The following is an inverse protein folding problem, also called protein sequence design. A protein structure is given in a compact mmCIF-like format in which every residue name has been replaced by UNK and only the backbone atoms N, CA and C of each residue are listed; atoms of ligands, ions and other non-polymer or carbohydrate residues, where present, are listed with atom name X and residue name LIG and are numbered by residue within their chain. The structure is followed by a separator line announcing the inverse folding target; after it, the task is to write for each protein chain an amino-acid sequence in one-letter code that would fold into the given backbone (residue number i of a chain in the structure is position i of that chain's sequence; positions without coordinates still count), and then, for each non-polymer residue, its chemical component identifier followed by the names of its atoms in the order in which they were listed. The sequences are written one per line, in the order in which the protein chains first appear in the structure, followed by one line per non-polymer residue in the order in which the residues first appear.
data_IF_434390502745
#
_entry.id   IF_434390502745
#
_cell.length_a   1.000
_cell.length_b   1.000
_cell.length_c   1.000
_cell.angle_alpha   90.00
_cell.angle_beta   90.00
_cell.angle_gamma   90.00
#
_symmetry.space_group_name_H-M   'P 1'
#
loop_
_entity.id
_entity.type
_entity.pdbx_description
1 polymer ?
#
# COMPACT_ATOMS: atom_id res chain seq x y z
N UNK A 1 -28.08 -30.67 87.79
CA UNK A 1 -28.44 -31.96 86.44
C UNK A 1 -29.51 -31.61 86.14
N UNK A 2 -30.06 -31.57 84.57
CA UNK A 2 -29.55 -31.70 83.35
C UNK A 2 -30.71 -31.30 82.65
N UNK A 3 -30.41 -30.62 81.33
CA UNK A 3 -31.76 -30.43 80.37
C UNK A 3 -31.92 -28.67 80.05
N UNK A 4 -31.04 -28.15 79.38
CA UNK A 4 -31.23 -28.43 77.30
C UNK A 4 -32.17 -27.79 77.01
N UNK A 5 -31.91 -26.50 76.52
CA UNK A 5 -32.61 -25.71 74.85
C UNK A 5 -33.83 -25.14 74.75
N UNK A 6 -34.23 -24.30 74.63
CA UNK A 6 -34.90 -24.20 73.48
C UNK A 6 -34.99 -22.20 73.07
N UNK A 7 -33.70 -21.40 72.81
CA UNK A 7 -34.16 -20.33 72.53
C UNK A 7 -33.86 -19.98 71.19
N UNK A 8 -35.02 -19.34 70.51
CA UNK A 8 -35.24 -19.36 68.93
C UNK A 8 -34.63 -17.93 68.68
N UNK A 9 -33.22 -18.04 68.23
CA UNK A 9 -32.67 -16.79 67.59
C UNK A 9 -32.35 -17.01 66.08
N UNK A 10 -33.16 -16.63 65.50
CA UNK A 10 -33.50 -16.20 63.88
C UNK A 10 -32.04 -15.61 63.70
N UNK A 11 -31.41 -16.45 62.53
CA UNK A 11 -30.53 -15.65 61.67
C UNK A 11 -30.47 -14.26 61.06
N UNK A 12 -30.34 -13.29 60.67
CA UNK A 12 -30.48 -12.48 59.56
C UNK A 12 -30.44 -13.20 58.32
N UNK A 13 -31.42 -12.96 57.15
CA UNK A 13 -31.07 -13.13 56.43
C UNK A 13 -30.01 -12.05 55.13
N UNK A 14 -28.86 -13.08 54.81
CA UNK A 14 -28.25 -12.54 53.77
C UNK A 14 -28.47 -11.33 52.57
N UNK A 15 -27.99 -10.73 52.69
CA UNK A 15 -28.53 -9.09 51.77
C UNK A 15 -27.97 -9.49 50.34
N UNK A 16 -28.77 -9.33 48.97
CA UNK A 16 -27.83 -9.32 48.15
C UNK A 16 -26.75 -8.28 48.04
N UNK A 17 -25.90 -8.10 47.60
CA UNK A 17 -24.58 -7.82 47.09
C UNK A 17 -25.48 -6.87 46.17
N UNK A 18 -25.08 -5.34 45.93
CA UNK A 18 -25.16 -4.73 44.66
C UNK A 18 -24.22 -5.20 43.21
N UNK A 19 -25.53 -5.02 42.43
CA UNK A 19 -25.33 -5.80 41.27
C UNK A 19 -24.02 -4.66 40.66
N UNK A 20 -22.57 -5.46 40.61
CA UNK A 20 -21.65 -4.96 39.45
C UNK A 20 -22.19 -4.33 38.41
N UNK A 21 -22.34 -3.08 37.85
CA UNK A 21 -21.90 -2.70 36.44
C UNK A 21 -21.25 -3.70 35.03
N UNK A 22 -21.77 -4.14 34.93
CA UNK A 22 -21.63 -4.87 33.40
C UNK A 22 -20.59 -3.79 32.76
N UNK A 23 -19.57 -4.27 32.91
CA UNK A 23 -18.38 -3.38 32.00
C UNK A 23 -18.76 -3.57 30.60
N UNK A 24 -19.46 -2.67 30.13
CA UNK A 24 -19.56 -2.88 28.69
C UNK A 24 -18.11 -2.58 27.93
N UNK A 25 -17.74 -4.06 27.09
CA UNK A 25 -16.32 -3.78 26.39
C UNK A 25 -16.80 -2.82 25.28
N UNK A 26 -15.38 -1.75 26.03
CA UNK A 26 -14.39 -0.95 24.23
C UNK A 26 -13.09 -1.69 24.10
N UNK A 27 -12.68 -1.55 22.91
CA UNK A 27 -12.96 -2.33 21.64
C UNK A 27 -11.39 -3.71 21.51
N UNK A 28 -11.95 -4.73 21.87
CA UNK A 28 -10.68 -5.88 21.43
C UNK A 28 -10.24 -5.78 19.91
N UNK A 29 -11.03 -5.31 18.89
CA UNK A 29 -10.78 -5.23 17.55
C UNK A 29 -9.81 -3.96 17.43
N UNK A 30 -9.44 -2.70 18.52
CA UNK A 30 -8.06 -2.23 17.86
C UNK A 30 -7.16 -2.68 18.84
N UNK A 31 -7.21 -3.67 19.36
CA UNK A 31 -5.66 -4.33 20.51
C UNK A 31 -4.92 -5.00 19.64
N UNK A 32 -5.68 -5.88 18.33
CA UNK A 32 -5.14 -6.86 17.67
C UNK A 32 -4.67 -6.05 16.19
N UNK A 33 -4.71 -4.85 15.96
CA UNK A 33 -3.89 -4.48 14.67
C UNK A 33 -2.72 -3.61 15.43
N UNK A 34 -2.41 -3.90 16.80
CA UNK A 34 -1.33 -2.87 17.49
C UNK A 34 -0.14 -4.34 16.70
N UNK A 35 0.69 -3.78 15.74
CA UNK A 35 2.31 -3.92 15.04
C UNK A 35 2.35 -4.45 13.35
N UNK A 36 1.13 -4.03 12.60
CA UNK A 36 1.51 -3.96 11.20
C UNK A 36 1.18 -2.26 11.21
N UNK A 37 2.21 -1.58 11.73
CA UNK A 37 2.40 -0.03 11.03
C UNK A 37 2.01 0.00 9.12
N UNK A 38 1.06 -0.52 8.62
CA UNK A 38 0.55 -0.39 7.05
C UNK A 38 0.97 1.48 7.15
N UNK A 39 2.23 1.67 5.91
CA UNK A 39 1.99 2.82 6.04
C UNK A 39 1.48 3.28 4.71
N UNK A 40 0.97 4.76 4.78
CA UNK A 40 -0.21 5.36 3.86
C UNK A 40 0.44 5.29 2.58
N UNK A 41 -0.41 4.41 1.38
CA UNK A 41 -0.26 4.42 0.33
C UNK A 41 -0.40 5.76 -0.99
N UNK A 42 0.40 6.61 -1.21
CA UNK A 42 -0.14 8.15 -1.68
C UNK A 42 -0.21 7.51 -3.78
N UNK A 43 0.11 6.21 -3.69
CA UNK A 43 -0.30 6.09 -5.54
C UNK A 43 0.94 6.28 -6.43
N UNK A 44 2.32 5.55 -5.19
CA UNK A 44 4.27 5.56 -5.71
C UNK A 44 3.70 3.83 -6.30
N UNK A 45 4.65 4.22 -7.60
CA UNK A 45 4.56 2.99 -8.52
C UNK A 45 5.38 2.07 -7.97
N UNK A 46 7.13 2.72 -7.50
CA UNK A 46 7.73 1.89 -6.56
C UNK A 46 7.49 1.41 -5.27
N UNK A 47 6.21 1.79 -4.81
CA UNK A 47 6.14 1.80 -3.60
C UNK A 47 4.46 0.69 -3.28
N UNK A 48 4.51 0.44 -4.72
CA UNK A 48 3.01 -0.83 -4.83
C UNK A 48 3.75 -2.20 -4.17
N UNK A 49 4.95 -2.67 -4.79
CA UNK A 49 4.61 -4.05 -4.60
C UNK A 49 4.82 -3.93 -3.05
N UNK A 50 5.56 -3.00 -2.36
CA UNK A 50 5.82 -3.09 -0.70
C UNK A 50 4.80 -2.91 0.21
N UNK A 51 3.30 -1.69 -0.23
CA UNK A 51 2.68 -1.91 -0.43
C UNK A 51 1.50 -2.79 -0.07
N UNK A 52 1.17 -3.51 -1.16
CA UNK A 52 0.37 -3.84 -1.59
C UNK A 52 0.90 -5.77 -0.32
N UNK A 53 1.97 -6.00 -0.66
CA UNK A 53 2.04 -7.52 0.18
C UNK A 53 2.03 -7.47 1.01
N UNK A 54 2.64 -6.27 2.09
CA UNK A 54 1.92 -5.81 3.23
C UNK A 54 0.24 -5.66 3.85
N UNK A 55 -0.43 -4.73 3.05
CA UNK A 55 -2.10 -4.90 3.09
C UNK A 55 -2.29 -6.28 2.80
N UNK A 56 -1.91 -7.11 1.45
CA UNK A 56 -2.34 -8.60 1.60
C UNK A 56 -2.57 -9.24 2.83
N UNK A 57 -1.04 -9.54 3.08
CA UNK A 57 -0.90 -10.15 4.30
C UNK A 57 -1.54 -10.19 5.69
N UNK A 58 -1.61 -8.87 5.72
CA UNK A 58 -2.51 -8.50 6.81
C UNK A 58 -3.55 -7.98 6.81
N UNK A 59 -4.38 -8.04 5.85
CA UNK A 59 -5.63 -7.59 5.85
C UNK A 59 -6.62 -8.56 4.96
N UNK A 60 -6.13 -8.80 3.58
CA UNK A 60 -7.11 -9.04 2.31
C UNK A 60 -6.75 -10.50 2.64
N UNK A 61 -5.86 -11.23 3.22
CA UNK A 61 -6.11 -12.57 3.44
C UNK A 61 -6.21 -12.90 4.87
N UNK A 62 -6.68 -11.95 5.98
CA UNK A 62 -7.26 -12.43 6.63
C UNK A 62 -8.52 -12.67 6.88
N UNK A 63 -9.28 -14.11 6.96
CA UNK A 63 -10.48 -14.53 6.97
C UNK A 63 -11.41 -14.26 8.66
N UNK A 64 -10.87 -12.93 8.91
CA UNK A 64 -11.43 -13.16 10.33
C UNK A 64 -12.01 -11.53 10.11
N UNK A 65 -11.74 -10.98 8.97
CA UNK A 65 -12.46 -9.47 9.05
C UNK A 65 -13.20 -9.51 7.41
N UNK A 66 -14.42 -8.86 7.71
CA UNK A 66 -15.18 -8.87 6.89
C UNK A 66 -15.06 -8.23 5.73
N UNK A 67 -15.38 -8.41 4.64
CA UNK A 67 -15.06 -7.45 2.99
C UNK A 67 -15.06 -6.08 3.38
N UNK A 68 -16.37 -5.61 4.17
CA UNK A 68 -16.24 -4.32 4.25
C UNK A 68 -15.46 -3.72 5.39
N UNK A 69 -14.72 -4.39 6.35
CA UNK A 69 -14.00 -3.83 7.26
C UNK A 69 -12.78 -3.80 5.72
N UNK A 70 -12.55 -4.56 5.35
CA UNK A 70 -11.08 -4.87 4.83
C UNK A 70 -11.32 -3.60 3.71
N UNK A 71 -12.10 -3.10 3.24
CA UNK A 71 -12.13 -2.19 2.60
C UNK A 71 -12.37 -0.70 3.26
N UNK A 72 -13.13 -0.43 4.21
CA UNK A 72 -12.80 0.79 4.95
C UNK A 72 -11.13 0.97 5.71
N UNK A 73 -10.49 -0.23 5.99
CA UNK A 73 -9.07 0.27 6.29
C UNK A 73 -8.27 0.11 4.97
N UNK A 74 -8.79 -0.02 3.82
CA UNK A 74 -7.99 0.19 2.59
C UNK A 74 -8.16 1.90 2.17
N UNK A 75 -9.34 1.99 2.65
CA UNK A 75 -9.61 3.53 2.11
C UNK A 75 -9.01 4.45 2.81
N UNK A 76 -8.86 4.05 4.17
CA UNK A 76 -7.82 4.66 5.18
C UNK A 76 -6.41 4.98 5.24
N UNK A 77 -6.18 4.04 4.32
CA UNK A 77 -4.54 3.89 3.91
C UNK A 77 -4.04 4.32 2.65
N UNK A 78 -4.96 4.44 1.66
CA UNK A 78 -5.14 5.97 0.60
C UNK A 78 -4.94 6.92 0.64
N UNK A 79 -3.89 7.76 -0.20
CA UNK A 79 -3.84 9.10 -0.21
C UNK A 79 -3.61 9.54 -1.60
N UNK A 80 -3.45 10.63 -1.72
CA UNK A 80 -3.59 11.18 -2.98
C UNK A 80 -3.76 10.23 -4.18
N UNK A 81 -3.09 10.03 -4.71
CA UNK A 81 -3.80 9.15 -6.47
C UNK A 81 -4.00 8.16 -5.87
N UNK A 82 -3.69 7.33 -4.47
CA UNK A 82 -4.52 6.00 -4.81
C UNK A 82 -5.64 6.22 -4.43
N UNK A 83 -6.13 7.48 -3.74
CA UNK A 83 -7.66 7.59 -3.01
C UNK A 83 -8.35 8.00 -3.58
N UNK A 84 -7.58 8.88 -4.97
CA UNK A 84 -8.51 9.03 -6.06
C UNK A 84 -8.93 8.23 -7.17
N UNK A 85 -8.17 7.22 -7.28
CA UNK A 85 -8.08 5.99 -8.61
C UNK A 85 -9.72 5.07 -7.83
N UNK A 86 -9.78 5.06 -6.25
CA UNK A 86 -11.08 4.79 -5.94
C UNK A 86 -11.98 5.51 -5.96
N UNK A 87 -12.44 6.69 -6.17
CA UNK A 87 -13.32 7.58 -5.51
C UNK A 87 -14.24 7.23 -6.07
N UNK A 88 -15.47 7.60 -4.84
CA UNK A 88 -16.76 7.10 -5.71
C UNK A 88 -17.39 5.34 -5.35
N UNK A 89 -16.37 4.84 -5.06
CA UNK A 89 -16.75 3.71 -5.09
C UNK A 89 -17.25 3.10 -3.53
N UNK A 90 -18.85 2.80 -3.88
CA UNK A 90 -19.52 1.85 -2.53
C UNK A 90 -18.81 1.14 -1.94
N UNK A 91 -18.93 1.51 -0.39
CA UNK A 91 -18.38 0.31 0.51
C UNK A 91 -19.41 -1.22 0.67
N UNK A 92 -19.03 -1.72 -0.62
CA UNK A 92 -19.82 -3.25 -0.65
C UNK A 92 -18.99 -4.19 -1.28
N UNK A 93 -19.32 -5.30 -1.24
CA UNK A 93 -18.13 -6.56 -1.31
C UNK A 93 -17.73 -6.88 -2.84
N UNK A 94 -18.42 -6.34 -3.78
CA UNK A 94 -18.53 -6.29 -5.21
C UNK A 94 -17.18 -5.15 -5.60
N UNK A 95 -17.67 -3.71 -4.72
CA UNK A 95 -16.79 -2.68 -5.30
C UNK A 95 -15.69 -3.05 -4.49
N UNK A 96 -15.38 -3.66 -3.29
CA UNK A 96 -14.21 -3.74 -3.12
C UNK A 96 -13.08 -4.77 -4.10
N UNK A 97 -13.43 -5.72 -4.67
CA UNK A 97 -12.82 -6.60 -6.14
C UNK A 97 -12.82 -5.72 -6.74
N UNK A 98 -13.42 -4.93 -7.37
CA UNK A 98 -13.22 -3.68 -8.57
C UNK A 98 -12.33 -2.70 -8.04
N UNK A 99 -12.04 -2.24 -6.51
CA UNK A 99 -11.09 -0.94 -6.21
C UNK A 99 -9.81 -1.95 -6.04
N UNK A 100 -9.68 -3.33 -5.62
CA UNK A 100 -8.54 -3.54 -5.62
C UNK A 100 -8.06 -4.20 -7.03
N UNK A 101 -8.59 -4.73 -7.79
CA UNK A 101 -8.27 -4.50 -9.24
C UNK A 101 -7.99 -3.65 -10.25
N UNK A 102 -8.62 -2.27 -9.68
CA UNK A 102 -7.79 -1.29 -10.45
C UNK A 102 -6.61 -0.36 -9.92
N UNK A 103 -6.81 -0.72 -8.92
CA UNK A 103 -5.67 -0.34 -7.72
C UNK A 103 -4.02 -1.14 -8.17
N UNK A 104 -4.22 -2.52 -8.84
CA UNK A 104 -3.50 -3.66 -8.98
C UNK A 104 -3.12 -2.79 -10.79
N UNK A 105 -4.18 -2.81 -11.76
CA UNK A 105 -3.73 -2.54 -12.71
C UNK A 105 -3.50 -0.87 -12.96
N UNK A 106 -3.73 0.13 -11.70
CA UNK A 106 -3.17 0.97 -12.22
C UNK A 106 -1.68 1.67 -11.72
N UNK A 107 -1.30 1.06 -10.36
CA UNK A 107 0.10 0.93 -9.97
C UNK A 107 0.79 -0.34 -9.56
N UNK A 108 0.15 -1.67 -10.38
CA UNK A 108 1.00 -2.62 -10.24
C UNK A 108 1.84 -2.16 -12.00
N UNK A 109 2.19 -3.54 -12.95
CA UNK A 109 3.11 -2.84 -14.18
C UNK A 109 4.27 -1.94 -14.13
N UNK A 110 5.21 -1.98 -13.27
CA UNK A 110 6.27 -1.45 -13.10
C UNK A 110 6.94 -1.95 -14.30
N UNK A 111 6.77 -2.93 -14.86
CA UNK A 111 7.24 -3.23 -16.17
C UNK A 111 7.20 -2.63 -17.77
N UNK A 112 5.84 -2.70 -17.64
CA UNK A 112 4.98 -1.85 -18.69
C UNK A 112 5.76 -0.03 -18.81
N UNK A 113 6.18 0.20 -17.82
CA UNK A 113 6.67 1.79 -17.51
C UNK A 113 8.06 1.38 -17.66
N UNK A 114 9.31 0.51 -16.86
CA UNK A 114 9.91 0.22 -17.69
C UNK A 114 10.40 0.48 -19.13
N UNK A 115 9.63 -0.94 -19.72
CA UNK A 115 9.73 -0.84 -21.05
C UNK A 115 9.30 -0.05 -21.84
N UNK A 116 8.57 1.21 -21.63
CA UNK A 116 8.27 2.56 -22.46
C UNK A 116 9.66 3.30 -22.20
N UNK A 117 10.46 3.35 -21.18
CA UNK A 117 11.04 4.27 -20.76
C UNK A 117 12.59 3.69 -21.54
N UNK A 118 12.92 2.51 -21.34
CA UNK A 118 13.92 1.86 -22.70
C UNK A 118 13.14 1.88 -23.78
N UNK A 119 12.22 2.08 -24.60
CA UNK A 119 11.85 2.17 -25.54
C UNK A 119 12.12 3.55 -26.23
N UNK A 120 11.93 4.21 -25.06
CA UNK A 120 12.26 5.89 -25.72
C UNK A 120 13.93 5.61 -25.40
N UNK A 121 14.54 5.23 -24.67
CA UNK A 121 16.05 5.63 -24.45
C UNK A 121 16.51 4.85 -25.83
N UNK A 122 15.88 3.82 -27.03
CA UNK A 122 16.41 3.01 -27.51
C UNK A 122 15.88 3.92 -29.00
N UNK A 123 15.00 5.26 -28.63
CA UNK A 123 14.36 5.31 -30.03
C UNK A 123 14.47 7.29 -30.07
N UNK A 124 15.96 7.64 -29.05
CA UNK A 124 16.43 8.47 -29.01
C UNK A 124 16.85 9.36 -30.83
N UNK A 125 16.76 10.51 -30.46
CA UNK A 125 17.24 11.16 -32.29
C UNK A 125 18.50 11.41 -32.40
N UNK A 126 19.31 10.69 -33.43
CA UNK A 126 20.68 11.38 -33.51
C UNK A 126 21.31 12.72 -33.59
N UNK A 127 22.21 13.33 -33.48
CA UNK A 127 22.84 14.66 -33.18
C UNK A 127 23.83 14.89 -34.58
N UNK A 128 23.74 14.94 -35.61
CA UNK A 128 24.36 15.32 -36.71
C UNK A 128 25.95 16.08 -36.52
N UNK A 129 25.81 16.77 -35.96
CA UNK A 129 26.66 18.19 -35.36
C UNK A 129 26.74 18.09 -34.43
N UNK A 130 28.40 18.85 -33.87
CA UNK A 130 28.73 19.02 -32.85
C UNK A 130 28.07 20.65 -32.19
N UNK A 131 27.79 21.30 -33.23
CA UNK A 131 28.02 22.90 -33.25
C UNK A 131 26.50 22.90 -33.01
N UNK A 132 25.59 21.82 -33.16
CA UNK A 132 24.24 21.79 -32.77
C UNK A 132 23.79 21.68 -31.28
N UNK A 133 24.39 22.35 -30.66
CA UNK A 133 24.54 22.17 -28.82
C UNK A 133 22.71 21.90 -28.33
N UNK A 134 21.62 22.89 -28.83
CA UNK A 134 20.24 22.74 -28.88
C UNK A 134 19.59 21.33 -28.95
N UNK A 135 20.37 20.49 -29.68
CA UNK A 135 19.78 19.17 -30.09
C UNK A 135 20.97 18.21 -29.19
N UNK A 136 21.74 18.53 -28.75
CA UNK A 136 23.13 17.76 -27.83
C UNK A 136 22.10 18.02 -26.07
N UNK A 137 21.58 19.12 -25.89
CA UNK A 137 21.03 19.29 -24.80
C UNK A 137 19.41 18.34 -24.90
N UNK A 138 18.86 18.35 -25.74
CA UNK A 138 17.73 17.91 -25.77
C UNK A 138 18.29 16.09 -25.52
N UNK A 139 18.99 16.07 -26.47
CA UNK A 139 19.34 14.52 -26.17
C UNK A 139 20.02 14.04 -24.85
N UNK A 140 20.76 14.61 -24.39
CA UNK A 140 21.21 14.41 -22.87
C UNK A 140 19.83 14.59 -22.09
N UNK A 141 18.81 16.01 -21.82
CA UNK A 141 17.96 16.14 -21.11
C UNK A 141 16.51 14.82 -20.63
N UNK A 142 16.52 14.09 -22.77
CA UNK A 142 15.91 13.25 -22.82
C UNK A 142 16.59 11.86 -21.88
N UNK A 143 17.69 11.69 -22.41
CA UNK A 143 18.59 10.40 -21.31
C UNK A 143 18.36 10.40 -19.74
N UNK A 144 18.65 11.59 -19.63
CA UNK A 144 18.87 12.22 -17.69
C UNK A 144 17.62 11.72 -17.76
N UNK A 145 16.26 12.07 -17.93
CA UNK A 145 15.16 11.78 -17.91
C UNK A 145 14.60 10.44 -17.48
N UNK A 146 14.80 9.61 -18.64
CA UNK A 146 14.34 8.24 -18.90
C UNK A 146 15.34 7.54 -18.03
N UNK A 147 16.45 7.50 -17.53
CA UNK A 147 17.64 6.95 -16.71
C UNK A 147 16.76 7.37 -15.39
N UNK A 148 16.73 8.10 -14.74
CA UNK A 148 15.99 9.00 -13.80
C UNK A 148 14.48 7.98 -13.44
N UNK A 149 13.72 7.85 -14.74
CA UNK A 149 12.33 7.62 -14.16
C UNK A 149 12.78 5.63 -14.35
N UNK A 150 13.66 5.08 -14.66
CA UNK A 150 13.76 3.44 -14.04
C UNK A 150 14.39 3.08 -13.76
N UNK A 151 15.35 4.36 -12.73
CA UNK A 151 16.29 4.21 -11.75
C UNK A 151 15.41 3.97 -10.18
N UNK A 152 14.29 5.07 -10.83
CA UNK A 152 12.92 5.24 -9.87
C UNK A 152 12.05 3.91 -9.73
N UNK A 153 11.87 3.39 -10.95
CA UNK A 153 10.87 2.35 -10.94
C UNK A 153 12.39 1.17 -10.62
N UNK A 154 13.33 1.11 -10.24
CA UNK A 154 14.18 0.45 -9.18
C UNK A 154 15.10 -0.23 -10.32
N UNK A 155 15.46 -0.39 -11.59
CA UNK A 155 16.46 -0.77 -12.15
C UNK A 155 17.45 0.26 -12.60
N UNK A 156 19.01 -0.34 -12.26
CA UNK A 156 19.93 0.18 -12.12
C UNK A 156 20.56 -0.27 -13.27
N UNK A 157 21.62 1.08 -13.72
CA UNK A 157 22.50 0.39 -14.67
C UNK A 157 23.11 -0.14 -15.24
N UNK A 158 23.68 -1.12 -14.38
CA UNK A 158 24.19 -2.61 -14.11
C UNK A 158 23.09 -3.40 -15.29
N UNK A 159 22.21 -3.66 -15.35
CA UNK A 159 20.70 -4.01 -15.92
C UNK A 159 20.69 -3.70 -17.57
N UNK A 160 20.99 -3.08 -17.99
CA UNK A 160 20.94 -2.18 -19.33
C UNK A 160 21.90 -1.64 -19.70
N UNK A 161 23.31 -1.32 -19.25
CA UNK A 161 24.30 -0.29 -19.53
C UNK A 161 24.47 -1.10 -21.07
N UNK A 162 25.40 -2.30 -21.08
CA UNK A 162 25.89 -2.99 -22.22
C UNK A 162 25.02 -3.24 -23.03
N UNK A 163 23.82 -2.78 -23.70
CA UNK A 163 22.70 -2.67 -24.76
C UNK A 163 22.85 -1.18 -24.89
N UNK A 164 22.75 -0.36 -23.73
CA UNK A 164 22.16 1.35 -24.40
C UNK A 164 23.38 1.79 -24.40
N UNK A 165 25.04 1.63 -24.65
CA UNK A 165 26.04 2.42 -24.35
C UNK A 165 26.26 1.96 -25.89
N UNK A 166 25.91 1.26 -27.14
CA UNK A 166 26.16 1.32 -28.09
C UNK A 166 25.61 2.28 -28.91
N UNK A 167 23.91 2.19 -27.89
CA UNK A 167 22.91 2.90 -28.66
C UNK A 167 23.07 3.98 -28.47
N UNK A 168 23.92 4.87 -27.32
CA UNK A 168 24.15 6.07 -27.13
C UNK A 168 25.41 6.58 -28.46
N UNK A 169 26.18 5.86 -27.95
CA UNK A 169 27.94 6.54 -28.95
C UNK A 169 27.35 6.53 -30.62
N UNK A 170 26.18 5.93 -30.95
CA UNK A 170 25.42 6.27 -32.06
C UNK A 170 24.38 7.38 -32.59
N UNK A 171 24.05 7.70 -31.60
CA UNK A 171 22.72 9.15 -31.53
C UNK A 171 24.00 10.56 -31.13
N UNK A 172 24.84 9.99 -30.71
CA UNK A 172 26.18 11.42 -31.17
C UNK A 172 26.72 11.60 -32.61
N UNK A 173 27.32 12.79 -32.63
CA UNK A 173 28.11 13.14 -33.33
C UNK A 173 29.01 12.36 -33.41
N UNK A 174 29.70 12.19 -34.29
CA UNK A 174 31.32 12.13 -35.18
C UNK A 174 32.07 12.86 -34.92
#
# INVERSE_FOLDING_TARGET
MTGVNRALRSLPALSPSPAHPLLTSPPAIMAKLSKLNLRNFNGSLIGWSSFWNAYKTAVHEDHSLSVTEKFTYLQSLLEGRARDAIAGFALTDAKYTAAIDLLQHQFEDKEKWIAAHMDSLMSLEVVTSDNNVTDLRRLYDKTKSNIRSVDALGVTADHYRALLTPVFIRKLPQ
#
